data_IF_056488006496
#
_entry.id   IF_056488006496
#
_cell.length_a   1.000
_cell.length_b   1.000
_cell.length_c   1.000
_cell.angle_alpha   90.00
_cell.angle_beta   90.00
_cell.angle_gamma   90.00
#
_symmetry.space_group_name_H-M   'P 1'
#
loop_
_entity.id
_entity.type
_entity.pdbx_description
1 polymer ?
#
# COMPACT_ATOMS: atom_id res chain seq x y z
N UNK A 1 -26.28 21.67 13.95
CA UNK A 1 -24.94 22.32 13.94
C UNK A 1 -24.28 20.92 12.46
N UNK A 2 -24.40 21.42 11.47
CA UNK A 2 -23.61 21.07 10.42
C UNK A 2 -22.39 21.01 10.67
N UNK A 3 -21.76 19.52 10.82
CA UNK A 3 -20.63 19.66 11.07
C UNK A 3 -20.14 19.86 9.38
N UNK A 4 -19.55 20.35 9.43
CA UNK A 4 -18.46 20.75 8.13
C UNK A 4 -17.27 19.83 8.10
N UNK A 5 -17.66 18.54 7.24
CA UNK A 5 -16.47 17.74 7.30
C UNK A 5 -15.57 17.81 6.61
N UNK A 6 -14.11 18.26 7.37
CA UNK A 6 -12.92 18.54 6.36
C UNK A 6 -13.09 17.07 5.38
N UNK A 7 -12.75 17.97 4.22
CA UNK A 7 -12.60 17.13 2.80
C UNK A 7 -11.07 16.91 3.35
N UNK A 8 -10.84 15.79 3.31
CA UNK A 8 -9.41 15.16 3.37
C UNK A 8 -8.48 15.24 2.77
N UNK A 9 -7.43 15.92 2.71
CA UNK A 9 -6.33 16.54 1.95
C UNK A 9 -6.09 15.30 0.50
N UNK A 10 -5.70 14.31 0.84
CA UNK A 10 -5.87 12.93 -0.16
C UNK A 10 -6.45 13.28 -1.26
N UNK A 11 -8.11 13.50 -0.86
CA UNK A 11 -9.48 13.86 -1.92
C UNK A 11 -9.02 13.98 -3.11
N UNK A 12 -8.15 15.33 -3.60
CA UNK A 12 -7.89 15.63 -4.25
C UNK A 12 -7.25 15.04 -5.49
N UNK A 13 -6.21 13.96 -4.75
CA UNK A 13 -5.21 13.58 -5.66
C UNK A 13 -5.31 12.50 -6.46
N UNK A 14 -5.14 12.12 -7.44
CA UNK A 14 -5.28 10.93 -8.10
C UNK A 14 -4.70 9.67 -7.28
N UNK A 15 -5.62 8.46 -7.67
CA UNK A 15 -5.38 7.41 -6.51
C UNK A 15 -4.29 6.70 -7.20
N UNK A 16 -3.44 6.52 -8.07
CA UNK A 16 -2.54 5.98 -9.44
C UNK A 16 -1.22 6.84 -8.43
N UNK A 17 -1.40 8.39 -8.57
CA UNK A 17 -0.22 9.26 -7.81
C UNK A 17 -0.29 8.96 -6.57
N UNK A 18 -0.70 8.49 -5.72
CA UNK A 18 -0.76 8.21 -4.20
C UNK A 18 -0.22 6.78 -4.28
N UNK A 19 -0.74 5.82 -4.86
CA UNK A 19 0.10 4.64 -4.90
C UNK A 19 1.40 4.38 -5.19
N UNK A 20 2.09 5.36 -6.50
CA UNK A 20 3.05 5.93 -6.62
C UNK A 20 4.12 5.96 -5.82
N UNK A 21 3.54 7.29 -5.10
CA UNK A 21 4.47 8.60 -3.65
C UNK A 21 3.77 7.37 -2.41
N UNK A 22 3.17 6.41 -2.60
CA UNK A 22 3.46 5.36 -1.51
C UNK A 22 4.39 4.05 -2.00
N UNK A 23 4.76 3.28 -3.49
CA UNK A 23 5.70 2.81 -3.26
C UNK A 23 6.97 3.68 -3.10
N UNK A 24 7.42 4.96 -3.79
CA UNK A 24 8.51 5.48 -3.24
C UNK A 24 8.55 5.48 -2.38
N UNK A 25 7.79 6.31 -1.28
CA UNK A 25 7.98 6.60 0.26
C UNK A 25 8.63 5.18 0.82
N UNK A 26 7.45 4.16 0.73
CA UNK A 26 8.34 2.76 1.12
C UNK A 26 9.60 2.17 0.67
N UNK A 27 9.98 2.85 -0.79
CA UNK A 27 11.39 1.96 -1.20
C UNK A 27 12.47 3.02 -0.43
N UNK A 28 12.08 4.34 -0.15
CA UNK A 28 13.23 4.95 0.54
C UNK A 28 13.56 4.43 1.86
N UNK A 29 12.04 3.92 2.31
CA UNK A 29 12.05 3.72 3.78
C UNK A 29 13.03 2.54 4.31
N UNK A 30 12.84 1.23 3.29
CA UNK A 30 13.27 0.09 2.93
C UNK A 30 15.28 0.38 2.94
N UNK A 31 15.34 1.38 1.92
CA UNK A 31 16.89 1.78 2.13
C UNK A 31 17.36 2.16 3.24
N UNK A 32 16.40 3.17 3.29
CA UNK A 32 17.04 4.03 4.59
C UNK A 32 16.84 3.47 5.98
N UNK A 33 16.41 2.45 6.30
CA UNK A 33 16.08 2.15 7.73
C UNK A 33 17.53 0.43 7.54
N UNK A 34 17.75 0.27 6.50
CA UNK A 34 19.31 -0.71 6.21
C UNK A 34 18.70 -2.06 5.71
N UNK A 35 17.97 -1.82 4.39
CA UNK A 35 18.33 -3.35 3.64
C UNK A 35 19.34 -3.96 3.55
N UNK A 36 19.70 -5.24 3.76
CA UNK A 36 21.27 -5.39 3.50
C UNK A 36 22.18 -5.48 4.06
N UNK A 37 21.28 -4.91 5.80
CA UNK A 37 22.25 -4.87 7.44
C UNK A 37 21.76 -5.72 8.00
N UNK A 38 22.16 -5.40 9.65
CA UNK A 38 21.33 -6.55 11.03
C UNK A 38 19.32 -6.32 10.81
N UNK A 39 19.31 -4.76 10.07
CA UNK A 39 18.29 -4.31 10.72
C UNK A 39 16.90 -4.66 9.45
N UNK A 40 17.68 -5.81 8.70
CA UNK A 40 16.95 -6.11 7.01
C UNK A 40 15.07 -6.37 7.73
N UNK A 41 15.15 -7.11 8.41
CA UNK A 41 13.34 -7.69 8.89
C UNK A 41 12.67 -6.59 9.37
N UNK A 42 13.69 -5.47 10.50
CA UNK A 42 12.56 -4.26 10.35
C UNK A 42 12.59 -3.46 9.43
N UNK A 43 13.26 -3.36 8.33
CA UNK A 43 13.23 -2.70 7.22
C UNK A 43 12.28 -3.23 6.15
N UNK A 44 12.02 -4.55 5.78
CA UNK A 44 11.03 -5.13 5.81
C UNK A 44 9.42 -4.94 6.17
N UNK A 45 9.60 -5.02 7.20
CA UNK A 45 8.21 -4.53 7.61
C UNK A 45 7.70 -3.63 7.86
N UNK A 46 8.70 -2.63 7.70
CA UNK A 46 7.82 -1.23 8.25
C UNK A 46 7.98 -0.96 6.43
N UNK A 47 8.53 -1.41 5.25
CA UNK A 47 7.99 -1.33 4.16
C UNK A 47 6.56 -2.00 3.57
N UNK A 48 6.55 -3.00 4.18
CA UNK A 48 5.16 -3.42 4.09
C UNK A 48 4.16 -3.09 4.86
N UNK A 49 4.24 -2.84 5.86
CA UNK A 49 2.97 -1.41 6.77
C UNK A 49 2.59 -0.27 6.26
N UNK A 50 3.52 0.25 5.49
CA UNK A 50 3.48 1.55 4.67
C UNK A 50 2.66 1.43 3.13
N UNK A 51 2.91 0.29 2.67
CA UNK A 51 1.98 -0.32 1.69
C UNK A 51 0.78 -0.79 2.18
N UNK A 52 0.56 -1.34 3.12
CA UNK A 52 -0.50 -1.64 3.80
C UNK A 52 -1.74 -0.48 4.12
N UNK A 53 -1.05 0.23 4.54
CA UNK A 53 -2.08 1.42 5.11
C UNK A 53 -2.20 2.21 3.91
N UNK A 54 -0.83 2.63 3.00
CA UNK A 54 -1.25 3.12 2.11
C UNK A 54 -2.52 2.64 1.28
N UNK A 55 -2.28 1.68 0.78
CA UNK A 55 -3.46 0.99 -0.04
C UNK A 55 -4.70 0.83 0.80
N UNK A 56 -5.19 0.66 2.25
CA UNK A 56 -6.07 0.96 2.86
C UNK A 56 -6.59 2.09 2.74
N UNK A 57 -5.71 3.39 2.61
CA UNK A 57 -6.34 4.61 2.84
C UNK A 57 -6.83 5.20 1.32
N UNK A 58 -6.01 4.60 0.46
CA UNK A 58 -6.44 5.17 -0.77
C UNK A 58 -7.22 4.59 -1.51
N UNK A 59 -7.54 3.32 -1.18
CA UNK A 59 -9.17 2.59 -1.83
C UNK A 59 -10.37 2.72 -0.98
N UNK A 60 -9.94 2.79 0.32
CA UNK A 60 -11.19 3.72 1.32
C UNK A 60 -12.12 4.87 0.62
N UNK A 61 -10.65 5.72 -0.30
CA UNK A 61 -11.38 6.99 -0.78
C UNK A 61 -11.63 6.49 -1.92
N UNK A 62 -11.12 6.06 -2.81
CA UNK A 62 -11.62 5.31 -4.09
C UNK A 62 -11.88 4.31 -3.82
N UNK A 63 -13.16 3.45 -4.22
CA UNK A 63 -12.86 1.62 -3.98
C UNK A 63 -12.66 1.19 -5.54
N UNK A 64 -13.06 2.30 -5.87
CA UNK A 64 -12.93 1.57 -7.36
C UNK A 64 -11.41 1.59 -8.23
N UNK A 65 -10.74 1.97 -7.28
CA UNK A 65 -9.10 2.07 -7.94
C UNK A 65 -8.05 0.14 -7.01
N UNK A 66 -8.89 -0.33 -6.40
CA UNK A 66 -8.32 -1.37 -5.95
C UNK A 66 -7.14 -2.45 -6.58
N UNK A 67 -7.40 -2.31 -7.60
CA UNK A 67 -6.72 -3.54 -8.47
C UNK A 67 -5.43 -2.73 -8.81
N UNK A 68 -5.36 -1.51 -9.45
CA UNK A 68 -4.17 -0.68 -10.02
C UNK A 68 -3.56 -0.37 -8.74
N UNK A 69 -4.11 0.27 -7.29
CA UNK A 69 -3.40 0.42 -5.96
C UNK A 69 -2.44 -0.51 -5.67
N UNK A 70 -3.12 -1.62 -5.36
CA UNK A 70 -2.19 -2.81 -4.78
C UNK A 70 -1.12 -2.92 -6.25
N UNK A 71 -1.38 -2.93 -7.21
CA UNK A 71 -0.13 -3.33 -8.48
C UNK A 71 0.99 -2.29 -8.27
N UNK A 72 0.70 -0.94 -8.19
CA UNK A 72 1.47 0.57 -8.58
C UNK A 72 2.02 0.16 -6.87
N UNK A 73 1.76 0.14 -5.85
CA UNK A 73 1.95 0.30 -3.96
C UNK A 73 3.36 -1.01 -4.38
N UNK A 74 3.00 -2.11 -5.05
CA UNK A 74 3.90 -3.37 -4.74
C UNK A 74 5.04 -3.43 -5.75
N UNK A 75 5.16 -2.26 -6.56
CA UNK A 75 5.83 -2.87 -8.01
C UNK A 75 7.23 -2.81 -7.70
N UNK A 76 7.82 -2.47 -6.71
CA UNK A 76 9.03 -2.19 -5.98
C UNK A 76 9.26 -3.65 -5.49
N UNK A 77 8.54 -4.46 -4.83
CA UNK A 77 8.38 -5.86 -4.64
C UNK A 77 8.33 -6.94 -5.33
N UNK A 78 7.52 -6.14 -6.76
CA UNK A 78 7.15 -7.39 -7.99
C UNK A 78 8.12 -7.61 -8.60
N UNK A 79 8.79 -6.51 -9.21
CA UNK A 79 10.35 -6.81 -10.14
C UNK A 79 11.25 -7.66 -9.87
N UNK A 80 11.94 -7.40 -8.56
CA UNK A 80 12.78 -8.09 -8.09
C UNK A 80 12.29 -9.85 -7.89
N UNK A 81 11.06 -9.63 -7.70
CA UNK A 81 10.29 -11.33 -7.63
C UNK A 81 10.32 -11.74 -8.92
N UNK A 82 10.67 -11.16 -9.98
CA UNK A 82 10.78 -11.73 -11.55
C UNK A 82 11.97 -11.86 -11.65
N UNK A 83 13.18 -10.47 -11.73
CA UNK A 83 14.08 -10.11 -12.11
C UNK A 83 15.55 -11.13 -11.50
N UNK A 84 15.12 -11.06 -10.49
CA UNK A 84 16.42 -11.65 -9.14
C UNK A 84 15.88 -13.06 -9.23
N UNK A 85 17.31 -13.97 -9.77
CA UNK A 85 17.54 -15.53 -9.78
C UNK A 85 17.34 -15.75 -8.36
N UNK A 86 17.63 -15.25 -7.16
CA UNK A 86 18.05 -15.84 -6.11
C UNK A 86 16.65 -15.13 -5.04
N UNK A 87 15.94 -14.57 -5.46
CA UNK A 87 14.48 -13.74 -4.71
C UNK A 87 14.27 -14.87 -3.78
N UNK A 88 13.50 -16.14 -5.02
CA UNK A 88 12.75 -16.92 -4.10
C UNK A 88 13.43 -17.88 -3.18
N UNK A 89 15.11 -17.74 -3.17
CA UNK A 89 15.97 -19.11 -2.68
C UNK A 89 16.36 -18.36 -1.14
N UNK A 90 15.86 -17.07 -0.74
CA UNK A 90 16.21 -16.53 0.37
C UNK A 90 15.17 -16.40 1.55
N UNK A 91 15.39 -16.42 2.62
CA UNK A 91 13.63 -15.97 3.35
C UNK A 91 13.61 -14.82 3.07
N UNK A 92 14.04 -13.91 2.54
CA UNK A 92 13.19 -12.56 2.57
C UNK A 92 11.77 -12.36 1.58
N UNK A 93 11.39 -13.24 0.55
CA UNK A 93 10.36 -13.92 0.23
C UNK A 93 9.10 -14.34 0.80
N UNK A 94 9.47 -14.50 2.16
CA UNK A 94 8.32 -14.52 2.50
C UNK A 94 7.36 -13.06 3.09
N UNK A 95 8.82 -11.91 3.71
CA UNK A 95 8.44 -11.59 4.13
C UNK A 95 7.22 -10.01 2.93
N UNK A 96 7.98 -10.34 2.00
CA UNK A 96 6.90 -9.67 0.31
C UNK A 96 6.29 -9.76 -0.02
N UNK A 97 5.54 -11.37 0.16
CA UNK A 97 4.79 -12.31 -0.09
C UNK A 97 3.30 -11.60 1.27
N UNK A 98 4.36 -11.71 2.06
CA UNK A 98 3.34 -11.73 3.52
C UNK A 98 2.70 -9.73 3.24
N UNK A 99 3.49 -9.31 2.87
CA UNK A 99 3.19 -7.58 2.47
C UNK A 99 2.24 -8.03 1.43
N UNK A 100 2.03 -8.16 0.55
CA UNK A 100 1.10 -8.61 -0.94
C UNK A 100 -0.36 -9.26 -0.56
N UNK A 101 -0.51 -10.15 0.53
CA UNK A 101 -1.43 -10.82 0.94
C UNK A 101 -2.01 -9.49 1.86
N UNK A 102 -1.65 -9.29 2.83
CA UNK A 102 -1.80 -8.07 3.69
C UNK A 102 -2.40 -6.89 3.05
N UNK A 103 -1.42 -6.18 2.20
CA UNK A 103 -1.93 -4.72 1.41
C UNK A 103 -3.43 -5.21 0.75
N UNK A 104 -3.23 -6.32 0.07
CA UNK A 104 -4.97 -6.67 -0.87
C UNK A 104 -5.79 -6.80 0.73
N UNK A 105 -5.77 -7.51 1.45
CA UNK A 105 -6.94 -7.55 2.62
C UNK A 105 -7.46 -6.21 2.99
N UNK A 106 -6.20 -5.12 3.21
CA UNK A 106 -5.95 -4.14 3.42
C UNK A 106 -6.96 -3.26 2.72
N UNK A 107 -6.81 -3.01 0.74
CA UNK A 107 -7.03 -2.88 0.01
C UNK A 107 -8.90 -3.31 -0.08
N UNK A 108 -8.96 -4.21 0.28
CA UNK A 108 -10.16 -5.08 0.98
C UNK A 108 -11.46 -4.30 1.36
N UNK A 109 -10.54 -4.41 3.04
CA UNK A 109 -11.23 -3.47 3.99
C UNK A 109 -11.61 -2.05 3.38
N UNK A 110 -10.67 -1.65 3.26
CA UNK A 110 -10.69 0.07 2.19
C UNK A 110 -11.69 -0.07 1.41
N UNK A 111 -12.27 -0.87 0.58
CA UNK A 111 -13.20 -0.85 -0.34
C UNK A 111 -14.73 -1.06 0.20
N UNK A 112 -14.40 -1.75 1.23
CA UNK A 112 -15.97 -2.22 2.06
C UNK A 112 -16.04 -1.23 2.59
N UNK A 113 -15.45 -0.30 2.91
CA UNK A 113 -15.67 0.59 4.01
C UNK A 113 -16.17 2.05 3.32
N UNK A 114 -15.42 2.21 2.22
CA UNK A 114 -15.55 3.31 1.01
C UNK A 114 -16.77 2.85 0.25
N UNK A 115 -16.96 1.71 -0.06
CA UNK A 115 -18.89 1.88 -0.70
C UNK A 115 -19.68 1.98 0.37
N UNK A 116 -19.93 1.65 1.44
CA UNK A 116 -20.61 1.90 2.64
C UNK A 116 -21.14 3.55 3.14
N UNK A 117 -20.19 4.04 3.10
CA UNK A 117 -19.86 5.54 2.87
C UNK A 117 -20.88 5.99 2.08
N UNK A 118 -20.01 5.53 0.31
CA UNK A 118 -20.82 6.18 -0.43
C UNK A 118 -22.19 6.18 -1.03
N UNK A 119 -22.79 4.93 -0.12
CA UNK A 119 -24.28 4.60 -0.04
C UNK A 119 -25.04 5.54 0.69
N UNK A 120 -24.63 5.80 1.76
CA UNK A 120 -24.52 6.38 2.89
C UNK A 120 -24.91 8.21 2.48
N UNK A 121 -24.00 8.53 1.57
CA UNK A 121 -23.71 9.87 1.44
C UNK A 121 -25.07 10.23 0.37
N UNK A 122 -25.91 9.01 -0.44
CA UNK A 122 -26.49 9.23 -1.61
C UNK A 122 -28.04 8.58 -1.28
N UNK A 123 -28.69 9.38 -0.07
CA UNK A 123 -29.98 8.82 0.07
C UNK A 123 -31.15 8.42 -1.55
#
# INVERSE_FOLDING_TARGET
>A
MEIKRKKSFIAGIPSAVLAFLTMILSTILLFAIGEGTKLDYLAYGVYDLVIVVGCYFIVKQNPGSIWYVIIISNLAGILPAIIEPNFWITTMWMFVCTGWVLSILAAIAGMLIGKKKAVSDNP
#
